data_IF_476728726835
#
_entry.id   IF_476728726835
#
_cell.length_a   1.000
_cell.length_b   1.000
_cell.length_c   1.000
_cell.angle_alpha   90.00
_cell.angle_beta   90.00
_cell.angle_gamma   90.00
#
_symmetry.space_group_name_H-M   'P 1'
#
loop_
_entity.id
_entity.type
_entity.pdbx_description
1 polymer ?
#
# COMPACT_ATOMS: atom_id res chain seq x y z
N UNK A 1 -0.31 10.59 -0.07
CA UNK A 1 -1.53 11.10 0.62
C UNK A 1 -2.54 9.66 0.35
N UNK A 2 -2.88 9.01 1.58
CA UNK A 2 -3.51 7.67 1.94
C UNK A 2 -4.87 8.32 1.32
N UNK A 3 -5.22 7.42 0.41
CA UNK A 3 -6.89 7.44 -0.30
C UNK A 3 -7.77 6.27 -0.83
N UNK A 4 -9.08 6.33 -0.69
CA UNK A 4 -9.55 5.27 -2.10
C UNK A 4 -10.27 5.74 -3.16
N UNK A 5 -10.13 4.82 -4.38
CA UNK A 5 -10.40 4.89 -5.78
C UNK A 5 -11.98 4.74 -5.37
N UNK A 6 -12.47 5.84 -6.33
CA UNK A 6 -13.92 6.32 -6.70
C UNK A 6 -14.76 5.07 -6.81
N UNK A 7 -16.09 5.15 -6.17
CA UNK A 7 -17.26 3.88 -6.96
C UNK A 7 -17.44 3.78 -8.10
N UNK A 8 -17.27 5.26 -8.97
CA UNK A 8 -17.27 4.31 -10.62
C UNK A 8 -16.57 3.60 -11.41
N UNK A 9 -15.77 3.41 -10.28
CA UNK A 9 -15.05 1.82 -10.98
C UNK A 9 -15.38 0.19 -10.37
N UNK A 10 -15.24 -0.27 -11.24
CA UNK A 10 -15.29 -2.10 -10.88
C UNK A 10 -14.56 -1.84 -9.91
N UNK A 11 -14.22 -2.96 -8.42
CA UNK A 11 -13.85 -3.09 -7.24
C UNK A 11 -12.49 -3.71 -7.82
N UNK A 12 -11.85 -3.43 -9.00
CA UNK A 12 -10.19 -4.62 -8.94
C UNK A 12 -9.26 -2.99 -9.54
N UNK A 13 -8.49 -2.73 -9.23
CA UNK A 13 -7.49 -1.73 -10.16
C UNK A 13 -5.86 -2.56 -9.91
N UNK A 14 -5.44 -2.49 -11.39
CA UNK A 14 -4.24 -3.12 -11.55
C UNK A 14 -3.06 -1.45 -11.57
N UNK A 15 -2.21 -1.83 -11.24
CA UNK A 15 -1.30 -0.62 -11.12
C UNK A 15 0.29 -1.40 -12.16
N UNK A 16 0.70 -0.80 -13.23
CA UNK A 16 2.24 -1.22 -13.62
C UNK A 16 3.29 -0.15 -13.35
N UNK A 17 4.17 -0.75 -12.74
CA UNK A 17 5.48 -0.15 -12.05
C UNK A 17 6.43 -0.09 -13.19
N UNK A 18 6.81 1.13 -13.31
CA UNK A 18 7.86 1.25 -14.54
C UNK A 18 9.20 2.28 -13.77
N UNK A 19 10.56 2.09 -14.59
CA UNK A 19 11.53 3.26 -14.12
C UNK A 19 12.28 2.39 -12.77
N UNK A 20 11.11 3.18 -11.99
CA UNK A 20 12.27 3.22 -10.74
C UNK A 20 11.16 2.56 -9.18
N UNK A 21 12.07 1.77 -8.22
CA UNK A 21 11.05 0.97 -7.33
C UNK A 21 10.69 1.75 -6.54
N UNK A 22 9.59 1.72 -5.30
CA UNK A 22 8.81 2.25 -5.08
C UNK A 22 8.00 1.50 -3.78
N UNK A 23 7.93 1.87 -2.57
CA UNK A 23 7.07 1.39 -1.48
C UNK A 23 5.54 1.88 -1.40
N UNK A 24 4.13 1.40 -2.14
CA UNK A 24 2.98 1.48 -1.92
C UNK A 24 2.76 1.07 -0.45
N UNK A 25 1.75 2.30 0.47
CA UNK A 25 1.11 1.58 1.69
C UNK A 25 -0.24 1.66 1.67
N UNK A 26 -0.21 0.55 2.81
CA UNK A 26 -1.95 -0.42 2.71
C UNK A 26 -2.24 0.20 3.79
N UNK A 27 -3.46 1.04 4.11
CA UNK A 27 -3.87 0.94 5.89
C UNK A 27 -4.98 0.86 6.47
N UNK A 28 -5.58 0.21 7.00
CA UNK A 28 -6.73 0.27 7.37
C UNK A 28 -8.12 1.05 7.82
N UNK A 29 -9.17 1.42 6.60
CA UNK A 29 -10.04 2.42 6.96
C UNK A 29 -10.76 2.16 8.09
N UNK A 30 -10.24 2.40 9.02
CA UNK A 30 -11.33 2.48 10.50
C UNK A 30 -12.63 2.30 10.93
N UNK A 31 -12.95 3.73 10.11
CA UNK A 31 -14.27 4.24 9.93
C UNK A 31 -15.34 3.29 8.54
N UNK A 32 -14.73 2.66 8.28
CA UNK A 32 -15.75 1.38 7.45
C UNK A 32 -16.17 0.27 8.34
N UNK A 33 -15.37 -0.12 9.13
CA UNK A 33 -15.00 -1.30 9.80
C UNK A 33 -16.39 -1.16 10.83
N UNK A 34 -16.29 0.55 11.78
CA UNK A 34 -17.69 0.88 12.29
C UNK A 34 -19.10 0.72 12.25
N UNK A 35 -18.96 0.69 10.65
CA UNK A 35 -20.44 0.23 9.80
C UNK A 35 -21.13 -1.20 10.20
N UNK A 36 -20.12 -1.98 10.89
CA UNK A 36 -20.88 -3.64 10.81
C UNK A 36 -21.14 -3.44 12.28
N UNK A 37 -22.62 -3.87 11.89
CA UNK A 37 -23.22 -3.70 13.61
C UNK A 37 -23.38 -4.52 14.34
N UNK A 38 -22.50 -5.41 14.28
CA UNK A 38 -22.75 -6.72 14.98
C UNK A 38 -21.53 -7.00 15.82
N UNK A 39 -20.97 -5.98 16.62
CA UNK A 39 -20.16 -5.91 18.16
C UNK A 39 -20.17 -4.60 18.80
N UNK A 40 -21.12 -3.84 19.40
CA UNK A 40 -21.15 -2.81 20.28
C UNK A 40 -20.71 -3.92 21.88
N UNK A 41 -18.77 -3.75 21.86
CA UNK A 41 -18.67 -3.61 22.74
C UNK A 41 -17.89 -2.73 23.21
N UNK A 42 -17.81 -1.76 24.40
CA UNK A 42 -17.32 -0.77 24.95
C UNK A 42 -15.80 -0.85 25.46
N UNK A 43 -15.08 -0.23 25.08
CA UNK A 43 -14.11 0.21 26.18
C UNK A 43 -12.89 1.15 26.34
N UNK A 44 -12.45 2.24 26.67
CA UNK A 44 -11.24 2.35 26.99
C UNK A 44 -10.36 1.17 27.31
N UNK A 45 -9.16 0.73 26.91
CA UNK A 45 -7.56 0.76 27.25
C UNK A 45 -6.67 0.50 26.71
N UNK A 46 -5.14 1.12 27.19
CA UNK A 46 -4.55 0.57 26.71
C UNK A 46 -4.10 -0.86 26.92
N UNK A 47 -2.87 -1.52 25.58
CA UNK A 47 -1.93 -2.70 26.03
C UNK A 47 -2.49 -4.10 25.83
N UNK A 48 -1.95 -4.30 24.48
CA UNK A 48 -1.78 -5.80 23.80
C UNK A 48 -2.75 -6.51 23.53
N UNK A 49 -3.67 -6.48 22.60
CA UNK A 49 -4.22 -7.69 21.39
C UNK A 49 -3.57 -7.68 20.18
N UNK A 50 -2.64 -9.11 20.16
CA UNK A 50 -2.28 -9.95 19.38
C UNK A 50 -3.57 -10.85 19.46
N UNK A 51 -5.03 -10.13 18.99
CA UNK A 51 -6.20 -11.13 18.43
C UNK A 51 -5.79 -11.42 16.80
N UNK A 52 -5.84 -12.50 16.37
CA UNK A 52 -5.59 -13.19 14.85
C UNK A 52 -7.22 -12.82 14.23
N UNK A 53 -6.93 -11.58 13.56
CA UNK A 53 -8.05 -10.64 13.18
C UNK A 53 -8.04 -9.39 12.69
N UNK A 54 -7.29 -8.83 12.95
CA UNK A 54 -7.22 -7.27 13.10
C UNK A 54 -6.34 -7.03 11.52
N UNK A 55 -7.33 -6.55 10.77
CA UNK A 55 -6.43 -5.99 9.26
C UNK A 55 -4.93 -5.02 9.52
N UNK A 56 -4.42 -5.83 9.00
CA UNK A 56 -2.77 -5.17 9.81
C UNK A 56 -2.17 -4.05 8.44
N UNK A 57 -1.86 -3.08 8.84
CA UNK A 57 -1.43 -2.04 7.56
C UNK A 57 0.32 -2.92 7.32
N UNK A 58 -0.32 -2.65 5.74
CA UNK A 58 1.10 -3.56 5.75
C UNK A 58 1.27 -2.37 4.16
N UNK A 59 2.75 -2.42 3.37
CA UNK A 59 3.30 -1.95 2.55
C UNK A 59 4.00 -2.63 1.37
N UNK A 60 3.98 -2.50 0.22
CA UNK A 60 4.43 -3.21 -1.09
C UNK A 60 5.29 -2.65 -1.54
N UNK A 61 6.57 -3.39 -2.21
CA UNK A 61 7.72 -3.18 -2.83
C UNK A 61 7.18 -3.37 -3.96
N UNK A 62 7.06 -1.92 -4.89
CA UNK A 62 6.62 -2.41 -6.60
C UNK A 62 7.88 -1.69 -7.18
N UNK A 63 8.49 -3.01 -7.79
CA UNK A 63 10.06 -3.33 -8.87
C UNK A 63 9.50 -2.39 -9.88
N UNK A 64 10.34 -2.30 -10.63
CA UNK A 64 10.54 -1.82 -12.34
C UNK A 64 9.78 -2.31 -12.91
N UNK A 65 9.01 -2.53 -13.77
CA UNK A 65 8.37 -3.68 -14.70
C UNK A 65 7.10 -4.86 -13.73
N UNK A 66 6.97 -5.13 -12.66
CA UNK A 66 6.48 -5.32 -11.89
C UNK A 66 4.30 -4.56 -12.09
N UNK A 67 3.35 -5.64 -12.19
CA UNK A 67 2.15 -5.46 -11.86
C UNK A 67 1.52 -5.78 -10.63
N UNK A 68 0.92 -5.01 -9.66
CA UNK A 68 0.30 -5.12 -8.70
C UNK A 68 -1.45 -5.32 -9.14
N UNK A 69 -2.61 -6.18 -8.24
CA UNK A 69 -3.42 -5.68 -8.39
C UNK A 69 -3.88 -6.41 -7.10
N UNK A 70 -4.88 -5.18 -6.60
CA UNK A 70 -5.77 -5.44 -6.09
C UNK A 70 -7.08 -5.27 -6.23
N UNK A 71 -7.81 -6.08 -5.47
CA UNK A 71 -9.74 -6.19 -5.30
C UNK A 71 -10.27 -6.40 -3.85
N UNK A 72 -11.66 -6.16 -4.10
CA UNK A 72 -12.12 -6.85 -2.94
C UNK A 72 -12.04 -5.92 -1.63
N UNK A 73 -11.50 -6.42 -0.53
CA UNK A 73 -10.75 -5.72 0.86
C UNK A 73 -10.07 -4.63 0.56
N UNK A 74 -9.25 -5.03 0.11
CA UNK A 74 -7.57 -4.57 -0.20
C UNK A 74 -8.10 -3.11 -1.50
N UNK A 75 -9.38 -2.71 -1.65
CA UNK A 75 -10.03 -2.17 -2.59
C UNK A 75 -10.85 -1.23 -1.61
N UNK A 76 -11.52 -1.81 -0.80
CA UNK A 76 -12.87 -1.28 -0.59
C UNK A 76 -12.96 -1.37 1.24
N UNK A 77 -11.72 -1.71 1.91
CA UNK A 77 -11.39 -1.62 3.10
C UNK A 77 -10.04 -1.03 3.93
N UNK A 78 -9.09 -0.51 2.71
CA UNK A 78 -7.80 -0.47 2.87
C UNK A 78 -7.86 1.14 1.98
N UNK A 79 -7.19 1.91 2.96
CA UNK A 79 -6.95 3.31 2.16
C UNK A 79 -5.62 2.87 1.57
N UNK A 80 -5.11 3.14 0.43
CA UNK A 80 -3.75 2.71 -0.11
C UNK A 80 -3.32 4.57 -0.27
N UNK A 81 -1.93 4.58 -0.84
CA UNK A 81 -1.10 5.57 -0.43
C UNK A 81 0.76 5.49 -0.69
N UNK A 82 1.10 6.27 -1.40
CA UNK A 82 2.53 6.68 -1.77
C UNK A 82 2.97 7.85 -0.78
N UNK A 83 3.74 7.93 0.09
CA UNK A 83 4.78 8.66 0.87
C UNK A 83 5.07 9.40 -0.04
N UNK A 84 4.76 11.01 0.39
CA UNK A 84 5.75 12.29 -0.72
C UNK A 84 7.38 12.24 -0.08
N UNK A 85 7.86 11.58 -0.13
CA UNK A 85 9.15 11.04 0.35
C UNK A 85 10.14 10.17 -0.72
N UNK A 86 11.34 10.51 -0.24
CA UNK A 86 12.70 9.62 -1.43
C UNK A 86 12.73 9.04 -0.30
N UNK A 87 12.89 8.94 0.78
CA UNK A 87 13.04 7.82 1.82
C UNK A 87 11.87 6.93 2.06
N UNK A 88 11.97 5.43 1.91
CA UNK A 88 10.75 4.72 2.38
C UNK A 88 11.53 3.77 3.04
N UNK A 89 10.06 3.30 4.08
CA UNK A 89 10.35 2.28 5.13
C UNK A 89 10.32 1.28 4.94
N UNK A 90 11.48 0.42 4.97
CA UNK A 90 11.05 -1.01 4.76
C UNK A 90 10.26 -2.00 5.83
N UNK A 91 10.11 -1.63 7.09
CA UNK A 91 9.85 -2.29 8.14
C UNK A 91 8.09 -2.94 7.74
N UNK A 92 7.07 -2.37 7.29
CA UNK A 92 6.10 -3.30 6.97
C UNK A 92 6.27 -3.53 5.19
N UNK A 93 7.04 -3.71 5.14
CA UNK A 93 7.33 -4.28 3.50
C UNK A 93 7.03 -6.14 3.65
N UNK A 94 6.12 -6.74 3.19
CA UNK A 94 5.94 -8.08 3.43
C UNK A 94 5.82 -8.56 1.86
N UNK A 95 6.84 -7.77 0.51
CA UNK A 95 6.55 -8.84 -0.18
C UNK A 95 8.32 -8.87 -0.52
N UNK A 96 9.31 -8.11 0.23
CA UNK A 96 11.15 -7.94 0.02
C UNK A 96 11.21 -9.48 -0.03
N UNK A 97 11.09 -10.69 0.03
CA UNK A 97 11.97 -11.96 0.38
C UNK A 97 11.24 -12.41 -1.60
N UNK A 98 10.28 -11.39 -1.95
CA UNK A 98 9.91 -12.04 -3.51
C UNK A 98 11.03 -10.69 -4.53
N UNK A 99 11.81 -10.11 -3.85
CA UNK A 99 12.28 -8.88 -4.77
C UNK A 99 13.86 -8.85 -4.47
N UNK A 100 14.41 -9.74 -4.93
CA UNK A 100 15.86 -10.17 -4.53
C UNK A 100 16.68 -9.25 -5.38
N UNK A 101 16.74 -8.38 -6.51
CA UNK A 101 17.06 -7.39 -7.92
C UNK A 101 17.49 -6.68 -6.34
N UNK A 102 16.48 -6.13 -6.14
CA UNK A 102 16.06 -4.74 -4.88
C UNK A 102 17.57 -4.83 -3.72
N UNK A 103 17.81 -6.34 -3.47
CA UNK A 103 18.90 -6.35 -2.21
C UNK A 103 20.54 -6.09 -2.80
N UNK A 104 20.34 -6.48 -4.18
CA UNK A 104 21.72 -5.84 -4.64
C UNK A 104 22.56 -4.91 -5.24
N UNK A 105 21.04 -3.94 -5.02
CA UNK A 105 21.25 -2.52 -5.62
C UNK A 105 21.67 -1.74 -4.48
N UNK A 106 21.29 -1.91 -3.36
CA UNK A 106 21.29 -1.66 -2.01
C UNK A 106 23.05 -1.44 -1.13
N UNK A 107 23.71 -2.63 -1.73
CA UNK A 107 24.49 -2.77 -0.99
C UNK A 107 25.98 -2.02 -2.40
N UNK A 108 25.82 -0.67 -2.07
CA UNK A 108 27.27 0.09 -2.58
C UNK A 108 28.32 -0.18 -1.89
N UNK A 109 29.35 -0.55 -2.69
CA UNK A 109 30.60 -1.16 -1.65
C UNK A 109 31.66 0.21 -0.70
N UNK A 110 31.03 1.17 -1.08
CA UNK A 110 31.07 2.18 -0.47
C UNK A 110 30.87 2.90 0.61
N UNK A 111 30.98 2.83 2.31
CA UNK A 111 31.02 3.85 3.37
C UNK A 111 30.19 2.38 4.34
N UNK A 112 31.34 1.58 4.75
CA UNK A 112 31.29 1.11 6.15
C UNK A 112 31.95 2.25 7.02
N UNK A 113 30.59 3.02 7.83
CA UNK A 113 30.85 3.42 8.66
C UNK A 113 29.67 3.31 9.87
N UNK A 114 29.83 2.12 10.71
CA UNK A 114 29.12 2.14 12.23
C UNK A 114 27.48 2.53 12.19
N UNK A 115 26.87 2.25 11.66
CA UNK A 115 25.29 2.18 11.66
C UNK A 115 24.40 0.97 11.07
N UNK A 116 24.80 -0.02 10.77
CA UNK A 116 24.38 -1.17 9.85
C UNK A 116 23.07 -1.80 9.92
N UNK A 117 22.22 -1.53 11.31
CA UNK A 117 20.81 -2.10 11.14
C UNK A 117 19.87 -1.00 11.21
N UNK A 118 20.08 0.12 10.45
CA UNK A 118 19.08 1.43 10.82
C UNK A 118 18.92 1.44 9.17
N UNK A 119 19.87 0.93 7.69
CA UNK A 119 20.56 1.37 6.72
C UNK A 119 19.65 -0.18 6.21
N UNK A 120 19.52 -1.14 6.83
CA UNK A 120 18.72 -2.31 6.11
C UNK A 120 17.13 -2.10 6.03
N UNK A 121 16.13 -1.28 6.58
CA UNK A 121 15.10 -0.52 6.98
C UNK A 121 14.80 0.53 6.24
N UNK A 122 15.52 1.21 5.47
CA UNK A 122 14.53 2.31 4.46
C UNK A 122 15.65 2.13 3.28
N UNK A 123 15.01 2.57 2.42
CA UNK A 123 15.41 2.57 0.82
C UNK A 123 15.20 4.47 0.31
N UNK A 124 16.34 4.39 -0.08
CA UNK A 124 16.45 5.68 -0.86
C UNK A 124 15.69 5.57 -2.57
N UNK A 125 14.69 6.48 -3.28
CA UNK A 125 14.80 6.90 -4.26
C UNK A 125 15.37 7.73 -5.09
N UNK A 126 16.00 7.92 -6.19
CA UNK A 126 16.82 8.78 -6.79
C UNK A 126 16.09 9.12 -8.20
N UNK A 127 15.46 8.00 -8.90
CA UNK A 127 14.75 8.39 -10.29
C UNK A 127 13.37 8.56 -10.37
N UNK A 128 13.03 9.27 -10.99
CA UNK A 128 11.71 9.07 -11.69
C UNK A 128 11.24 7.99 -11.70
N UNK A 129 9.75 7.91 -10.93
CA UNK A 129 9.15 6.96 -11.60
C UNK A 129 7.93 6.76 -12.11
N UNK A 130 7.20 6.17 -13.25
CA UNK A 130 6.18 6.20 -13.74
C UNK A 130 5.19 4.89 -13.26
N UNK A 131 4.02 5.38 -13.31
CA UNK A 131 3.20 4.19 -13.36
C UNK A 131 2.01 4.28 -14.31
N UNK A 132 1.22 3.27 -14.81
CA UNK A 132 0.29 3.33 -15.34
C UNK A 132 -1.11 2.62 -14.82
N UNK A 133 -1.81 3.07 -14.28
CA UNK A 133 -2.94 2.26 -13.35
C UNK A 133 -4.22 2.52 -14.22
N UNK A 134 -4.84 0.59 -14.53
CA UNK A 134 -5.83 0.79 -15.01
C UNK A 134 -6.89 0.14 -14.22
N UNK A 135 -8.22 0.86 -14.30
CA UNK A 135 -9.68 0.77 -13.80
C UNK A 135 -10.56 0.12 -15.00
N UNK A 136 -11.36 -0.34 -14.77
CA UNK A 136 -12.64 -0.46 -15.35
C UNK A 136 -13.91 0.51 -14.41
N UNK A 137 -14.66 0.88 -15.73
CA UNK A 137 -15.68 1.86 -15.96
C UNK A 137 -16.88 1.73 -15.77
N UNK A 138 -17.66 1.33 -14.51
CA UNK A 138 -18.87 0.59 -14.72
C UNK A 138 -20.11 1.23 -15.88
N UNK A 139 -20.34 0.64 -17.43
CA UNK A 139 -21.44 1.43 -18.03
C UNK A 139 -22.64 2.44 -16.90
N UNK A 140 -22.91 3.36 -16.74
CA UNK A 140 -24.37 3.84 -16.06
C UNK A 140 -24.97 4.19 -17.03
N UNK A 141 -26.23 3.88 -16.98
CA UNK A 141 -27.08 4.21 -18.10
C UNK A 141 -27.61 5.58 -17.72
N UNK A 142 -27.54 6.11 -18.59
CA UNK A 142 -28.13 7.99 -18.56
C UNK A 142 -29.15 7.94 -17.86
N UNK A 143 -29.85 7.09 -17.20
CA UNK A 143 -31.15 7.52 -16.92
C UNK A 143 -32.03 7.72 -15.02
N UNK A 144 -30.67 7.15 -14.44
CA UNK A 144 -30.46 7.15 -12.69
C UNK A 144 -30.62 8.45 -12.28
N UNK A 145 -30.31 9.66 -12.69
CA UNK A 145 -30.76 10.89 -11.89
C UNK A 145 -31.82 11.66 -13.09
N UNK A 146 -32.89 11.33 -12.15
CA UNK A 146 -34.19 12.32 -12.63
C UNK A 146 -34.15 13.63 -11.78
N UNK A 147 -33.65 14.30 -12.00
CA UNK A 147 -33.96 16.10 -11.46
C UNK A 147 -35.71 16.13 -11.43
#
# INVERSE_FOLDING_TARGET
MPHQDGPAYFPVVAIISLMSPLVIDFTSHQRLRKLNPDEVTTQESEVICEKNGDPKDCSLLLMPFSLIIFKDEAYSDYLHGIQDSQLHSLKKVVNISKCPEFKQTNTSPEEIETSDIEQSNVFRTTNTRISLTCRLVLKVHKNLIKF
#
